data_IF_328913006264
#
_entry.id   IF_328913006264
#
_cell.length_a   1.000
_cell.length_b   1.000
_cell.length_c   1.000
_cell.angle_alpha   90.00
_cell.angle_beta   90.00
_cell.angle_gamma   90.00
#
_symmetry.space_group_name_H-M   'P 1'
#
loop_
_entity.id
_entity.type
_entity.pdbx_description
1 polymer ?
#
# COMPACT_ATOMS: atom_id res chain seq x y z
N UNK A 1 -14.50 -6.14 -24.84
CA UNK A 1 -13.97 -5.05 -24.74
C UNK A 1 -14.77 -4.43 -23.23
N UNK A 2 -14.30 -5.17 -22.20
CA UNK A 2 -14.84 -5.38 -20.99
C UNK A 2 -13.87 -4.54 -19.88
N UNK A 3 -14.34 -3.17 -19.52
CA UNK A 3 -13.54 -2.46 -18.77
C UNK A 3 -14.01 -3.31 -17.09
N UNK A 4 -13.01 -4.09 -17.14
CA UNK A 4 -13.03 -4.75 -15.71
C UNK A 4 -12.73 -3.52 -14.37
N UNK A 5 -13.42 -3.28 -13.48
CA UNK A 5 -13.20 -2.59 -12.53
C UNK A 5 -11.76 -3.03 -11.62
N UNK A 6 -11.03 -2.23 -12.23
CA UNK A 6 -9.47 -3.08 -11.08
C UNK A 6 -9.34 -2.06 -9.70
N UNK A 7 -10.01 -2.30 -8.68
CA UNK A 7 -9.74 -1.51 -7.59
C UNK A 7 -9.03 -1.65 -6.48
N UNK A 8 -7.65 -1.40 -6.35
CA UNK A 8 -6.22 -1.77 -5.60
C UNK A 8 -6.35 -1.52 -4.00
N UNK A 9 -6.81 -2.51 -2.82
CA UNK A 9 -6.69 -2.16 -1.96
C UNK A 9 -4.69 -2.14 -0.98
N UNK A 10 -4.59 -1.07 -1.25
CA UNK A 10 -2.94 -1.65 -0.15
C UNK A 10 -3.18 -0.83 1.27
N UNK A 11 -2.59 -1.41 2.01
CA UNK A 11 -2.86 -1.36 3.72
C UNK A 11 -1.28 -1.56 3.99
N UNK A 12 -0.25 -0.44 4.27
CA UNK A 12 0.96 -0.10 4.21
C UNK A 12 1.00 -0.37 5.95
N UNK A 13 1.34 -1.97 6.39
CA UNK A 13 1.14 -2.36 7.92
C UNK A 13 3.73 -2.42 7.79
N UNK A 14 3.46 -1.77 8.75
CA UNK A 14 4.94 -1.54 9.00
C UNK A 14 5.84 -2.47 10.09
N UNK A 15 6.73 -3.28 9.23
CA UNK A 15 7.74 -4.18 10.06
C UNK A 15 9.18 -4.44 9.00
N UNK A 16 10.53 -4.02 9.58
CA UNK A 16 11.35 -3.68 8.66
C UNK A 16 12.70 -5.18 7.84
N UNK A 17 12.74 -4.82 7.00
CA UNK A 17 14.58 -5.14 6.60
C UNK A 17 14.59 -5.19 4.94
N UNK A 18 16.37 -4.86 4.79
CA UNK A 18 16.51 -5.15 3.48
C UNK A 18 17.80 -5.44 2.98
N UNK A 19 18.69 -5.71 1.72
CA UNK A 19 17.84 -6.12 0.30
C UNK A 19 18.66 -6.87 -0.62
N UNK A 20 18.28 -6.85 -1.71
CA UNK A 20 19.14 -7.03 -3.10
C UNK A 20 18.33 -6.87 -4.42
N UNK A 21 18.38 -6.29 -5.47
CA UNK A 21 17.61 -5.98 -6.40
C UNK A 21 18.32 -6.65 -7.80
N UNK A 22 17.11 -6.04 -8.74
CA UNK A 22 17.50 -6.74 -10.43
C UNK A 22 16.45 -5.16 -10.88
N UNK A 23 17.14 -4.79 -12.37
CA UNK A 23 16.70 -3.71 -13.22
C UNK A 23 16.13 -4.57 -14.55
N UNK A 24 14.81 -4.09 -14.61
CA UNK A 24 14.53 -4.86 -16.48
C UNK A 24 13.97 -3.31 -16.92
N UNK A 25 14.61 -3.05 -18.07
CA UNK A 25 14.11 -2.10 -18.83
C UNK A 25 12.93 -2.86 -20.01
N UNK A 26 11.92 -2.33 -19.59
CA UNK A 26 10.70 -1.95 -20.43
C UNK A 26 9.98 -0.25 -20.70
N UNK A 27 9.46 0.22 -21.44
CA UNK A 27 8.93 1.25 -21.75
C UNK A 27 8.25 2.00 -20.85
N UNK A 28 8.58 2.26 -19.06
CA UNK A 28 7.88 3.05 -18.73
C UNK A 28 6.83 4.27 -18.92
N UNK A 29 5.74 4.50 -19.00
CA UNK A 29 5.25 5.99 -18.16
C UNK A 29 6.26 6.24 -17.16
N UNK A 30 6.95 7.50 -17.30
CA UNK A 30 7.21 7.81 -15.69
C UNK A 30 6.39 7.81 -14.51
N UNK A 31 7.36 7.48 -13.46
CA UNK A 31 6.50 8.02 -12.07
C UNK A 31 5.48 8.40 -11.76
N UNK A 32 4.28 8.14 -11.19
CA UNK A 32 2.71 9.05 -11.45
C UNK A 32 3.32 9.99 -10.29
N UNK A 33 3.46 11.31 -10.67
CA UNK A 33 3.26 12.21 -9.68
C UNK A 33 2.66 12.66 -8.66
N UNK A 34 2.99 12.71 -7.56
CA UNK A 34 2.43 13.09 -6.53
C UNK A 34 1.49 13.85 -6.42
N UNK A 35 1.57 15.09 -7.19
CA UNK A 35 0.51 15.90 -7.16
C UNK A 35 -0.58 15.38 -8.28
N UNK A 36 -0.72 14.49 -8.33
CA UNK A 36 -1.73 13.50 -9.65
C UNK A 36 -2.61 13.02 -8.35
N UNK A 37 -2.07 13.23 -7.00
CA UNK A 37 -3.21 12.43 -6.04
C UNK A 37 -3.75 12.74 -4.83
N UNK A 38 -4.60 12.44 -3.61
CA UNK A 38 -5.22 13.19 -3.10
C UNK A 38 -3.96 13.84 -2.28
N UNK A 39 -4.86 14.96 -1.86
CA UNK A 39 -3.58 15.29 -1.04
C UNK A 39 -3.90 14.91 0.79
N UNK A 40 -2.81 14.47 1.40
CA UNK A 40 -2.52 14.04 3.09
C UNK A 40 -3.88 14.34 4.25
N UNK A 41 -4.36 16.04 3.17
CA UNK A 41 -5.17 16.53 4.00
C UNK A 41 -6.44 16.25 3.74
N UNK A 42 -7.06 16.06 2.42
CA UNK A 42 -8.18 15.49 2.03
C UNK A 42 -7.96 14.04 1.96
N UNK A 43 -7.11 13.33 2.32
CA UNK A 43 -7.58 11.57 2.12
C UNK A 43 -8.36 11.46 2.64
N UNK A 44 -9.59 10.05 2.70
CA UNK A 44 -10.43 9.52 3.71
C UNK A 44 -10.15 8.30 2.95
N UNK A 45 -9.93 7.70 4.11
CA UNK A 45 -10.76 6.32 3.56
C UNK A 45 -12.04 5.81 2.96
N UNK A 46 -11.46 4.92 2.00
CA UNK A 46 -13.04 4.36 1.36
C UNK A 46 -13.58 3.00 2.35
N UNK A 47 -15.16 2.79 1.46
CA UNK A 47 -15.94 1.73 2.66
C UNK A 47 -14.68 0.54 2.62
N UNK A 48 -13.95 -0.16 2.16
CA UNK A 48 -13.38 -1.27 1.76
C UNK A 48 -11.76 -1.39 2.27
N UNK A 49 -11.28 0.26 2.41
CA UNK A 49 -9.80 0.71 3.32
C UNK A 49 -10.59 0.52 4.39
N UNK A 50 -12.04 1.08 5.26
CA UNK A 50 -12.15 0.89 6.50
C UNK A 50 -12.72 -0.43 7.38
N UNK A 51 -13.17 -1.47 5.89
CA UNK A 51 -13.70 -2.69 6.27
C UNK A 51 -12.34 -3.73 6.48
N UNK A 52 -11.79 -3.20 6.11
CA UNK A 52 -10.11 -3.78 5.94
C UNK A 52 -9.07 -3.78 7.03
N UNK A 53 -9.31 -2.74 7.08
CA UNK A 53 -8.69 -2.39 8.91
C UNK A 53 -9.27 -2.88 9.98
N UNK A 54 -10.59 -2.88 10.09
CA UNK A 54 -11.59 -3.62 10.47
C UNK A 54 -11.23 -5.09 10.93
N UNK A 55 -10.92 -5.73 9.46
CA UNK A 55 -10.71 -7.42 9.46
C UNK A 55 -9.11 -7.28 9.92
N UNK A 56 -8.69 -6.36 9.97
CA UNK A 56 -7.29 -6.76 10.52
C UNK A 56 -7.29 -6.86 12.00
N UNK A 57 -7.79 -5.38 12.07
CA UNK A 57 -7.96 -5.25 14.05
C UNK A 57 -8.59 -6.85 14.32
N UNK A 58 -9.46 -6.97 13.70
CA UNK A 58 -10.27 -8.05 14.82
C UNK A 58 -9.45 -9.49 14.54
N UNK A 59 -8.44 -9.55 13.39
CA UNK A 59 -7.50 -10.40 13.75
C UNK A 59 -6.29 -10.67 14.76
N UNK A 60 -5.89 -9.29 15.02
CA UNK A 60 -5.24 -8.83 15.89
C UNK A 60 -5.63 -8.96 17.43
N UNK A 61 -6.65 -8.68 17.55
CA UNK A 61 -7.14 -8.40 18.69
C UNK A 61 -7.66 -10.30 19.45
N UNK A 62 -7.30 -11.18 18.28
CA UNK A 62 -7.95 -12.21 18.49
C UNK A 62 -6.66 -13.23 18.61
N UNK A 63 -5.67 -12.38 18.19
CA UNK A 63 -4.09 -13.09 18.77
C UNK A 63 -3.11 -11.79 19.83
N UNK A 64 -4.23 -11.70 20.40
CA UNK A 64 -3.71 -10.51 21.53
C UNK A 64 -3.07 -9.48 21.46
N UNK A 65 -3.33 -8.79 20.02
CA UNK A 65 -2.39 -8.02 19.97
C UNK A 65 -3.47 -6.58 20.24
N UNK A 66 -2.95 -5.31 20.17
CA UNK A 66 -4.11 -4.09 20.34
C UNK A 66 -4.17 -3.80 18.53
N UNK A 67 -4.92 -3.44 18.86
CA UNK A 67 -5.54 -2.79 17.39
C UNK A 67 -4.88 -1.43 16.88
N UNK A 68 -4.95 -1.22 15.59
CA UNK A 68 -4.06 -0.21 14.91
C UNK A 68 -5.14 1.43 14.17
N UNK A 69 -4.55 2.35 14.48
CA UNK A 69 -5.16 3.28 14.25
C UNK A 69 -4.93 4.03 12.86
N UNK A 70 -5.96 4.34 11.98
CA UNK A 70 -5.75 4.87 10.35
C UNK A 70 -4.67 5.89 10.88
N UNK A 71 -3.88 5.81 9.65
CA UNK A 71 -3.21 7.13 9.51
C UNK A 71 -3.33 7.62 8.08
N UNK A 72 -3.47 9.39 8.05
CA UNK A 72 -3.47 9.79 6.57
C UNK A 72 -2.45 9.83 5.99
N UNK A 73 -1.45 9.86 6.71
CA UNK A 73 -0.27 9.86 5.80
C UNK A 73 0.45 8.80 5.03
N UNK A 74 0.15 8.01 6.19
CA UNK A 74 0.60 6.33 5.51
C UNK A 74 -0.27 5.60 4.58
N UNK A 75 -1.86 6.34 4.80
CA UNK A 75 -2.59 6.24 3.70
C UNK A 75 -2.16 6.63 2.47
N UNK A 76 -2.17 8.33 2.39
CA UNK A 76 -1.82 8.42 1.27
C UNK A 76 0.07 8.16 0.42
N UNK A 77 0.94 8.03 1.34
CA UNK A 77 1.84 7.44 0.44
C UNK A 77 1.58 5.83 -0.02
N UNK A 78 0.36 5.04 0.55
CA UNK A 78 0.20 3.42 -0.02
C UNK A 78 -0.50 3.84 -1.12
N UNK A 79 -1.21 4.40 -1.51
CA UNK A 79 -2.19 5.36 -2.76
C UNK A 79 -1.39 5.58 -3.68
N UNK A 80 -0.19 6.22 -3.65
CA UNK A 80 0.97 6.69 -4.04
C UNK A 80 1.85 5.57 -4.82
N UNK A 81 2.04 4.61 -4.14
CA UNK A 81 2.72 3.34 -4.54
C UNK A 81 1.69 2.37 -5.31
N UNK A 82 0.22 2.22 -4.87
CA UNK A 82 -0.89 1.36 -5.72
C UNK A 82 -0.96 1.61 -7.19
N UNK A 83 -0.92 3.31 -7.34
CA UNK A 83 -1.34 4.10 -8.46
C UNK A 83 -0.19 4.01 -8.96
N UNK A 84 0.82 4.16 -9.05
CA UNK A 84 2.20 3.52 -9.42
C UNK A 84 2.33 2.22 -10.14
N UNK A 85 2.40 1.49 -9.38
CA UNK A 85 2.28 -0.18 -9.87
C UNK A 85 0.70 0.05 -10.62
N UNK A 86 0.09 0.32 -10.58
CA UNK A 86 -0.97 -0.10 -11.33
C UNK A 86 -0.80 0.82 -13.03
N UNK A 87 -0.36 1.87 -12.62
CA UNK A 87 -0.48 3.04 -13.98
C UNK A 87 0.89 1.69 -14.89
N UNK A 88 1.99 1.94 -14.04
CA UNK A 88 3.32 0.94 -14.80
C UNK A 88 3.31 -0.18 -15.53
N UNK A 89 2.47 -0.97 -14.31
CA UNK A 89 2.11 -2.63 -14.64
C UNK A 89 3.56 -3.22 -14.03
N UNK A 90 3.46 -2.93 -12.61
CA UNK A 90 4.61 -3.64 -12.08
C UNK A 90 4.11 -4.29 -10.28
N UNK A 91 4.58 -5.16 -10.29
CA UNK A 91 4.53 -5.56 -8.38
C UNK A 91 6.04 -5.82 -7.83
N UNK A 92 5.79 -4.95 -7.01
CA UNK A 92 7.20 -4.51 -6.58
C UNK A 92 6.74 -3.61 -4.54
N UNK A 93 7.69 -3.72 -4.04
CA UNK A 93 8.36 -2.64 -2.66
C UNK A 93 9.34 -1.48 -3.33
N UNK A 94 9.14 -1.27 -4.80
CA UNK A 94 10.25 -0.36 -5.14
C UNK A 94 9.54 0.31 -6.09
N UNK A 95 9.23 1.20 -5.99
CA UNK A 95 8.58 2.20 -7.00
C UNK A 95 8.76 1.86 -7.93
N UNK A 96 8.91 2.24 -9.17
CA UNK A 96 9.29 2.57 -10.52
C UNK A 96 10.35 3.67 -11.12
N UNK A 97 10.42 4.75 -10.22
CA UNK A 97 11.30 5.50 -10.10
C UNK A 97 12.57 5.37 -9.10
N UNK A 98 12.84 3.83 -8.92
CA UNK A 98 14.07 3.42 -7.58
C UNK A 98 12.94 3.62 -6.12
N UNK A 99 12.41 4.54 -6.25
CA UNK A 99 11.78 4.87 -4.37
C UNK A 99 11.52 3.99 -3.57
N UNK A 100 12.20 3.90 -2.62
CA UNK A 100 11.68 2.93 -1.48
C UNK A 100 10.54 3.26 -0.72
N UNK A 101 9.88 1.72 -0.42
CA UNK A 101 8.95 2.65 0.70
C UNK A 101 9.15 3.33 1.59
N UNK A 102 10.16 3.24 2.49
CA UNK A 102 10.72 4.46 3.44
C UNK A 102 10.58 5.86 2.93
N UNK A 103 11.49 5.93 1.77
CA UNK A 103 11.44 7.16 1.13
C UNK A 103 10.19 7.85 0.64
N UNK A 104 9.09 6.99 0.30
CA UNK A 104 7.66 7.13 -0.08
C UNK A 104 7.38 7.75 1.00
N UNK A 105 6.83 7.20 2.33
CA UNK A 105 6.43 7.86 3.23
C UNK A 105 7.01 9.10 3.66
N UNK A 106 8.54 9.16 3.94
CA UNK A 106 9.26 10.23 4.02
C UNK A 106 8.73 11.24 3.46
N UNK A 107 8.65 11.20 1.92
CA UNK A 107 8.06 12.00 1.18
C UNK A 107 6.69 12.61 1.59
N UNK A 108 5.57 11.60 2.04
CA UNK A 108 4.07 11.64 2.54
C UNK A 108 4.40 12.82 3.94
N UNK A 109 5.34 12.77 4.58
CA UNK A 109 5.21 13.41 5.74
C UNK A 109 5.49 12.52 6.93
N UNK A 110 5.38 11.21 6.70
CA UNK A 110 5.54 10.28 8.31
C UNK A 110 7.26 10.23 8.43
N UNK A 111 7.16 10.50 9.17
CA UNK A 111 8.67 11.42 10.44
C UNK A 111 9.02 9.45 10.69
N UNK A 112 10.07 9.29 11.36
CA UNK A 112 10.89 8.05 11.69
C UNK A 112 10.36 7.35 12.79
N UNK A 113 9.23 6.86 12.41
CA UNK A 113 8.52 5.87 13.62
C UNK A 113 9.01 4.34 13.91
N UNK A 114 10.13 4.33 13.95
CA UNK A 114 10.80 3.19 14.34
C UNK A 114 10.70 2.14 13.62
N UNK A 115 9.71 0.66 13.80
CA UNK A 115 9.62 -0.54 13.20
C UNK A 115 8.49 -0.17 11.91
N UNK A 116 8.97 0.06 10.80
CA UNK A 116 7.88 0.16 9.44
C UNK A 116 8.47 -1.39 8.44
N UNK A 117 7.24 -1.74 7.44
CA UNK A 117 7.15 -2.46 6.80
C UNK A 117 5.68 -2.27 5.72
N UNK A 118 5.77 -3.35 4.68
CA UNK A 118 4.62 -3.15 3.67
C UNK A 118 4.20 -4.93 3.25
N UNK A 119 2.85 -4.77 3.16
CA UNK A 119 1.92 -6.02 2.60
C UNK A 119 1.52 -5.15 1.37
N UNK A 120 1.68 -5.61 0.17
CA UNK A 120 0.90 -5.44 -1.10
C UNK A 120 -0.06 -6.50 -1.41
N UNK A 121 -1.35 -6.42 -2.41
CA UNK A 121 -2.26 -7.28 -2.68
C UNK A 121 -2.15 -7.00 -4.51
N UNK A 122 -2.73 -7.53 -4.99
CA UNK A 122 -3.12 -7.58 -6.31
C UNK A 122 -4.33 -8.80 -6.56
N UNK A 123 -5.05 -8.33 -7.71
CA UNK A 123 -6.19 -9.11 -8.34
C UNK A 123 -7.44 -9.30 -7.50
N UNK A 124 -7.58 -8.47 -6.06
CA UNK A 124 -8.76 -9.08 -5.50
C UNK A 124 -9.85 -7.40 -5.14
N UNK A 125 -10.92 -7.94 -5.38
CA UNK A 125 -12.09 -6.79 -5.68
C UNK A 125 -12.55 -6.17 -4.07
N UNK A 126 -12.11 -7.05 -2.82
CA UNK A 126 -12.91 -7.00 -1.66
C UNK A 126 -12.09 -7.00 -0.54
N UNK A 127 -11.91 -6.23 0.38
CA UNK A 127 -11.18 -6.20 1.64
C UNK A 127 -11.29 -7.63 2.02
N UNK A 128 -11.96 -8.10 1.99
CA UNK A 128 -12.71 -9.81 2.69
C UNK A 128 -11.42 -10.68 2.11
N UNK A 129 -11.61 -10.49 0.46
CA UNK A 129 -10.75 -11.83 -0.01
C UNK A 129 -9.15 -11.30 -0.03
N UNK A 130 -8.64 -9.66 0.07
CA UNK A 130 -7.35 -9.41 -0.12
C UNK A 130 -6.71 -9.72 1.82
N UNK A 131 -7.58 -9.70 2.81
CA UNK A 131 -7.46 -9.82 3.80
C UNK A 131 -7.46 -11.51 4.07
N UNK A 132 -8.34 -12.57 3.53
CA UNK A 132 -7.78 -13.77 3.28
C UNK A 132 -6.43 -14.07 2.39
N UNK A 133 -6.24 -13.82 1.74
CA UNK A 133 -4.63 -13.56 1.01
C UNK A 133 -3.25 -13.57 1.88
N UNK A 134 -3.72 -12.23 2.32
CA UNK A 134 -2.70 -11.66 3.70
C UNK A 134 -2.48 -13.06 4.33
N UNK A 135 -3.64 -13.52 5.49
CA UNK A 135 -3.74 -14.21 6.02
C UNK A 135 -2.62 -15.92 5.74
N UNK A 136 -3.26 -16.08 4.79
CA UNK A 136 -2.93 -17.29 4.06
C UNK A 136 -1.24 -17.18 3.19
N UNK A 137 -0.47 -16.02 3.30
CA UNK A 137 0.65 -15.99 2.72
C UNK A 137 1.62 -15.81 4.10
N UNK A 138 2.81 -16.90 4.23
CA UNK A 138 3.42 -17.23 5.27
C UNK A 138 4.58 -15.86 5.56
#
# INVERSE_FOLDING_TARGET
MVRASWRWVIVVVCLLAAPLGVVHTGRAAGPVPRQSLTTVASYCADGEEQAFLGLINQYRVSNGLGALAHSRTLAAAAEHHSVDMATVGYFSHTMSDGTSVAQNMANHGVSDTGTWGENIAAGNASASATFQQWRNSP
#
